data_IF_767249873692
#
_entry.id   IF_767249873692
#
_cell.length_a   1.000
_cell.length_b   1.000
_cell.length_c   1.000
_cell.angle_alpha   90.00
_cell.angle_beta   90.00
_cell.angle_gamma   90.00
#
_symmetry.space_group_name_H-M   'P 1'
#
loop_
_entity.id
_entity.type
_entity.pdbx_description
1 polymer ?
#
# COMPACT_ATOMS: atom_id res chain seq x y z
N UNK A 1 -15.79 -11.79 27.65
CA UNK A 1 -16.56 -10.66 27.53
C UNK A 1 -16.22 -9.76 26.11
N UNK A 2 -17.26 -8.98 25.95
CA UNK A 2 -17.65 -8.11 24.40
C UNK A 2 -16.59 -7.37 24.52
N UNK A 3 -15.56 -7.19 23.40
CA UNK A 3 -15.21 -6.02 23.81
C UNK A 3 -15.88 -4.79 22.52
N UNK A 4 -15.63 -3.62 23.49
CA UNK A 4 -16.48 -2.65 22.44
C UNK A 4 -15.80 -2.14 21.40
N UNK A 5 -16.10 -1.65 20.28
CA UNK A 5 -15.82 -1.24 19.35
C UNK A 5 -14.95 -0.19 19.30
N UNK A 6 -14.73 0.79 20.21
CA UNK A 6 -13.63 1.38 20.62
C UNK A 6 -12.11 0.45 20.96
N UNK A 7 -12.45 -0.53 21.68
CA UNK A 7 -11.62 -1.36 22.27
C UNK A 7 -10.92 -1.63 20.90
N UNK A 8 -12.17 -2.81 20.13
CA UNK A 8 -11.07 -3.34 19.04
C UNK A 8 -10.80 -2.26 18.29
N UNK A 9 -10.98 -0.76 17.92
CA UNK A 9 -10.26 -0.14 16.50
C UNK A 9 -9.02 0.66 17.46
N UNK A 10 -8.80 0.45 18.57
CA UNK A 10 -7.29 0.71 19.58
C UNK A 10 -6.13 0.07 19.04
N UNK A 11 -7.04 -1.32 19.10
CA UNK A 11 -5.97 -2.70 18.70
C UNK A 11 -5.87 -3.14 17.47
N UNK A 12 -6.94 -2.88 16.93
CA UNK A 12 -6.91 -3.38 15.37
C UNK A 12 -7.28 -2.92 14.28
N UNK A 13 -7.65 -1.72 14.77
CA UNK A 13 -7.92 -0.19 13.81
C UNK A 13 -9.32 -1.16 13.09
N UNK A 14 -9.91 -1.82 13.43
CA UNK A 14 -11.34 -2.26 12.59
C UNK A 14 -12.46 -2.01 13.96
N UNK A 15 -13.78 -1.57 13.56
CA UNK A 15 -14.94 -2.25 14.89
C UNK A 15 -14.99 -3.71 14.83
N UNK A 16 -15.65 -4.28 15.93
CA UNK A 16 -16.10 -5.20 16.11
C UNK A 16 -16.60 -6.37 14.48
N UNK A 17 -17.65 -5.51 14.30
CA UNK A 17 -18.80 -6.04 12.79
C UNK A 17 -17.44 -5.86 11.82
N UNK A 18 -16.60 -4.79 11.54
CA UNK A 18 -15.98 -4.57 10.42
C UNK A 18 -14.54 -6.09 10.50
N UNK A 19 -14.51 -6.40 12.01
CA UNK A 19 -13.36 -7.45 11.72
C UNK A 19 -14.16 -9.09 11.11
N UNK A 20 -15.55 -9.21 11.43
CA UNK A 20 -16.09 -10.47 10.93
C UNK A 20 -16.31 -10.00 9.63
N UNK A 21 -16.39 -8.93 9.11
CA UNK A 21 -16.47 -8.90 7.78
C UNK A 21 -15.25 -9.14 6.59
N UNK A 22 -14.36 -9.13 7.58
CA UNK A 22 -12.74 -8.89 6.78
C UNK A 22 -12.44 -10.59 7.07
N UNK A 23 -12.61 -11.12 7.92
CA UNK A 23 -12.72 -12.93 7.86
C UNK A 23 -13.48 -13.28 6.99
N UNK A 24 -14.82 -12.92 6.51
CA UNK A 24 -15.65 -13.54 5.25
C UNK A 24 -14.70 -12.88 4.00
N UNK A 25 -14.54 -11.94 3.49
CA UNK A 25 -14.24 -11.19 2.56
C UNK A 25 -12.69 -11.66 2.18
N UNK A 26 -11.63 -11.85 3.59
CA UNK A 26 -10.31 -12.06 3.24
C UNK A 26 -10.16 -13.70 3.09
N UNK A 27 -11.38 -14.48 3.31
CA UNK A 27 -11.96 -15.80 3.43
C UNK A 27 -10.78 -16.84 4.38
N UNK A 28 -10.74 -15.97 5.74
CA UNK A 28 -9.51 -16.83 6.48
C UNK A 28 -10.15 -17.89 7.10
N UNK A 29 -9.38 -18.99 6.80
CA UNK A 29 -9.76 -20.64 7.26
C UNK A 29 -10.00 -20.53 8.68
N UNK A 30 -10.91 -21.07 9.30
CA UNK A 30 -12.10 -21.42 10.50
C UNK A 30 -11.78 -23.00 10.36
N UNK A 31 -11.18 -22.83 11.82
CA UNK A 31 -10.32 -22.67 12.16
C UNK A 31 -8.88 -22.44 11.41
N UNK A 32 -8.00 -21.26 11.82
CA UNK A 32 -6.90 -21.13 10.23
C UNK A 32 -5.82 -22.08 11.92
N UNK A 33 -5.27 -23.24 11.02
CA UNK A 33 -4.33 -24.34 11.35
C UNK A 33 -3.47 -24.21 10.65
N UNK A 34 -1.81 -24.05 11.45
CA UNK A 34 -0.56 -23.75 10.82
C UNK A 34 0.13 -25.18 10.65
N UNK A 35 1.03 -25.44 10.25
CA UNK A 35 2.19 -26.49 9.85
C UNK A 35 2.46 -26.96 11.25
N UNK A 36 2.92 -25.83 12.19
CA UNK A 36 3.51 -26.25 13.46
C UNK A 36 1.97 -26.45 14.45
N UNK A 37 0.51 -26.85 13.83
CA UNK A 37 -0.81 -27.60 14.96
C UNK A 37 -1.04 -26.48 15.62
N UNK A 38 -0.73 -25.16 15.76
CA UNK A 38 -1.09 -24.18 16.26
C UNK A 38 -2.22 -23.85 15.32
N UNK A 39 -3.07 -23.50 16.38
CA UNK A 39 -4.95 -23.73 15.74
C UNK A 39 -5.39 -22.37 16.21
N UNK A 40 -6.15 -21.43 15.56
CA UNK A 40 -7.27 -20.53 16.30
C UNK A 40 -8.50 -20.48 15.48
N UNK A 41 -9.61 -19.56 16.00
CA UNK A 41 -10.57 -19.31 15.00
C UNK A 41 -10.24 -18.06 14.55
N UNK A 42 -10.88 -18.42 13.22
CA UNK A 42 -10.55 -17.15 11.85
C UNK A 42 -10.24 -15.73 12.66
N UNK A 43 -11.32 -15.09 13.08
CA UNK A 43 -11.47 -13.92 13.97
C UNK A 43 -9.75 -13.66 14.97
N UNK A 44 -9.78 -14.53 15.55
CA UNK A 44 -8.84 -14.68 16.79
C UNK A 44 -7.65 -14.23 16.26
N UNK A 45 -7.08 -15.33 14.76
CA UNK A 45 -5.97 -15.25 13.92
C UNK A 45 -5.62 -13.66 13.26
N UNK A 46 -6.80 -13.63 12.66
CA UNK A 46 -6.80 -11.88 12.35
C UNK A 46 -6.45 -11.09 13.55
N UNK A 47 -6.68 -10.99 14.45
CA UNK A 47 -6.39 -9.76 15.40
C UNK A 47 -5.45 -10.07 15.65
N UNK A 48 -4.60 -11.35 15.69
CA UNK A 48 -3.14 -11.55 16.07
C UNK A 48 -1.99 -10.49 14.97
N UNK A 49 -2.90 -11.06 13.79
CA UNK A 49 -2.11 -10.04 12.42
C UNK A 49 -2.36 -8.52 12.51
N UNK A 50 -3.54 -7.96 12.98
CA UNK A 50 -4.08 -6.23 13.15
C UNK A 50 -3.32 -6.37 13.77
N UNK A 51 -3.28 -6.73 15.45
CA UNK A 51 -2.59 -5.98 16.35
C UNK A 51 -1.22 -6.09 16.05
N UNK A 52 -0.65 -6.92 16.07
CA UNK A 52 0.89 -7.06 15.27
C UNK A 52 1.31 -6.24 14.49
N UNK A 53 0.39 -5.82 13.26
CA UNK A 53 0.70 -4.21 12.35
C UNK A 53 0.34 -3.16 12.91
N UNK A 54 -0.63 -3.12 13.49
CA UNK A 54 -1.35 -1.98 14.25
C UNK A 54 -0.04 -1.15 15.69
N UNK A 55 0.77 -1.60 15.81
CA UNK A 55 2.21 -1.21 16.78
C UNK A 55 3.11 -2.12 16.94
N UNK A 56 4.42 -1.63 17.21
CA UNK A 56 5.66 -2.70 17.15
C UNK A 56 5.33 -3.15 18.64
N UNK A 57 4.29 -4.15 19.35
CA UNK A 57 4.25 -4.43 20.59
C UNK A 57 5.87 -5.90 20.21
N UNK A 58 5.93 -5.81 21.74
CA UNK A 58 6.70 -7.35 21.68
C UNK A 58 5.97 -8.80 21.88
N UNK A 59 6.26 -9.56 21.27
CA UNK A 59 5.17 -10.48 21.41
C UNK A 59 4.88 -11.32 22.76
N UNK A 60 5.70 -10.78 23.69
CA UNK A 60 5.45 -11.32 25.01
C UNK A 60 4.53 -10.28 25.68
N UNK A 61 4.26 -9.17 25.02
CA UNK A 61 3.11 -8.09 25.62
C UNK A 61 2.36 -8.33 24.79
N UNK A 62 1.86 -8.73 23.59
CA UNK A 62 0.54 -9.80 23.30
C UNK A 62 0.25 -10.75 23.96
N UNK A 63 1.11 -11.80 24.67
CA UNK A 63 0.50 -13.08 25.87
C UNK A 63 -0.78 -12.30 26.91
N UNK A 64 -0.29 -11.17 26.85
CA UNK A 64 -1.76 -10.41 27.83
C UNK A 64 -2.65 -10.45 27.48
N UNK A 65 -2.92 -9.92 25.91
CA UNK A 65 -3.77 -9.75 25.36
C UNK A 65 -4.67 -10.74 25.28
N UNK A 66 -3.74 -11.91 24.46
CA UNK A 66 -4.75 -13.31 23.57
C UNK A 66 -4.22 -14.45 24.43
N UNK A 67 -3.64 -14.87 25.55
CA UNK A 67 -3.65 -16.18 26.27
C UNK A 67 -2.82 -17.15 25.49
N UNK A 68 -1.73 -16.79 24.27
CA UNK A 68 -1.25 -17.74 23.93
C UNK A 68 0.36 -17.48 23.93
N UNK A 69 1.08 -18.58 23.75
CA UNK A 69 2.26 -18.69 23.83
C UNK A 69 2.94 -17.52 22.34
N UNK A 70 4.29 -17.17 22.71
CA UNK A 70 4.81 -16.01 22.10
C UNK A 70 5.42 -16.99 20.57
N UNK A 71 5.77 -18.48 20.54
CA UNK A 71 5.33 -19.05 19.30
C UNK A 71 4.26 -19.06 18.45
N UNK A 72 3.27 -19.68 19.24
CA UNK A 72 2.12 -19.42 18.83
C UNK A 72 1.42 -18.12 17.99
N UNK A 73 1.39 -16.77 19.10
CA UNK A 73 1.27 -15.74 18.03
C UNK A 73 2.10 -15.36 16.68
N UNK A 74 2.90 -16.01 16.83
CA UNK A 74 4.47 -15.69 15.55
C UNK A 74 3.50 -16.60 14.75
N UNK A 75 3.69 -18.02 14.72
CA UNK A 75 3.04 -18.69 13.89
C UNK A 75 1.47 -18.49 13.34
N UNK A 76 0.71 -17.96 13.78
CA UNK A 76 -0.55 -17.72 13.53
C UNK A 76 -0.30 -16.36 12.95
N UNK A 77 0.22 -15.33 13.24
CA UNK A 77 0.14 -14.29 12.81
C UNK A 77 1.16 -14.56 11.31
N UNK A 78 2.18 -14.99 10.96
CA UNK A 78 2.56 -15.36 9.91
C UNK A 78 1.59 -16.24 8.90
N UNK A 79 1.29 -17.32 9.69
CA UNK A 79 0.15 -18.09 8.60
C UNK A 79 -1.13 -16.90 8.28
N UNK A 80 -1.60 -15.97 8.74
CA UNK A 80 -2.94 -15.10 8.25
C UNK A 80 -2.51 -14.30 7.13
N UNK A 81 -0.85 -13.83 7.66
CA UNK A 81 -0.39 -13.36 6.53
C UNK A 81 0.30 -13.77 5.23
N UNK A 82 0.56 -14.97 5.12
CA UNK A 82 1.03 -15.87 3.78
C UNK A 82 -0.31 -15.95 3.15
N UNK A 83 -1.44 -16.42 3.70
CA UNK A 83 -2.78 -16.46 3.18
C UNK A 83 -3.53 -15.17 2.73
N UNK A 84 -3.11 -13.71 3.51
CA UNK A 84 -4.09 -12.72 2.67
C UNK A 84 -2.77 -12.53 1.49
N UNK A 85 -1.71 -12.90 2.00
CA UNK A 85 -0.33 -12.29 0.69
C UNK A 85 -1.05 -12.85 -0.67
N UNK A 86 -1.05 -14.27 -0.43
CA UNK A 86 -1.05 -15.68 -1.54
C UNK A 86 -2.54 -15.26 -2.34
N UNK A 87 -3.30 -15.10 -1.50
CA UNK A 87 -4.75 -14.88 -2.26
C UNK A 87 -4.47 -13.40 -2.81
N UNK A 88 -4.23 -12.39 -1.75
CA UNK A 88 -4.69 -10.61 -2.51
C UNK A 88 -3.52 -9.68 -3.47
N UNK A 89 -2.44 -10.28 -2.77
CA UNK A 89 -0.97 -9.64 -3.82
C UNK A 89 -1.13 -8.91 -5.32
N UNK A 90 -1.92 -10.01 -5.81
CA UNK A 90 -2.14 -9.63 -7.34
C UNK A 90 -3.06 -8.52 -7.59
N UNK A 91 -3.95 -7.70 -6.19
CA UNK A 91 -4.62 -6.75 -6.40
C UNK A 91 -3.77 -5.88 -6.55
N UNK A 92 -2.75 -5.64 -6.06
CA UNK A 92 -1.58 -4.78 -6.06
C UNK A 92 -0.51 -4.41 -7.40
N UNK A 93 -0.90 -5.47 -8.42
CA UNK A 93 -0.34 -5.57 -9.71
C UNK A 93 -0.97 -4.22 -10.73
N UNK A 94 -2.45 -4.26 -10.82
CA UNK A 94 -2.86 -3.81 -11.88
C UNK A 94 -4.30 -4.27 -11.82
N UNK A 95 -5.48 -3.55 -11.45
CA UNK A 95 -6.78 -4.53 -11.38
C UNK A 95 -7.67 -3.96 -12.96
N UNK A 96 -7.41 -4.11 -14.43
CA UNK A 96 -7.70 -4.10 -15.04
C UNK A 96 -9.69 -4.02 -14.84
N UNK A 97 -10.37 -5.35 -14.73
CA UNK A 97 -11.92 -5.48 -14.66
C UNK A 97 -12.59 -4.24 -13.62
N UNK A 98 -11.93 -3.39 -12.75
CA UNK A 98 -12.05 -2.25 -11.70
C UNK A 98 -11.97 -1.13 -12.27
N UNK A 99 -10.71 -1.19 -12.72
CA UNK A 99 -10.08 0.12 -13.23
C UNK A 99 -9.94 0.75 -14.55
N UNK A 100 -11.14 0.41 -15.00
CA UNK A 100 -11.83 0.63 -16.59
C UNK A 100 -11.50 1.78 -17.10
N UNK A 101 -12.07 2.54 -18.42
CA UNK A 101 -12.16 3.76 -18.95
C UNK A 101 -13.03 4.43 -18.58
N UNK A 102 -14.11 4.30 -17.38
CA UNK A 102 -15.06 4.95 -16.84
C UNK A 102 -14.58 5.46 -15.23
N UNK A 103 -13.43 4.14 -14.86
CA UNK A 103 -12.54 4.87 -13.56
C UNK A 103 -11.74 5.62 -13.91
N UNK A 104 -11.08 5.60 -15.28
CA UNK A 104 -10.26 6.39 -15.74
C UNK A 104 -10.61 7.83 -15.51
N UNK A 105 -11.54 8.00 -16.37
CA UNK A 105 -12.52 9.27 -16.59
C UNK A 105 -12.74 10.21 -15.43
N UNK A 106 -13.20 9.76 -14.37
CA UNK A 106 -14.01 9.87 -12.93
C UNK A 106 -12.30 10.34 -12.23
N UNK A 107 -11.13 9.53 -12.46
CA UNK A 107 -9.92 9.81 -11.82
C UNK A 107 -9.72 10.99 -12.68
N UNK A 108 -9.47 11.58 -14.01
CA UNK A 108 -8.69 12.31 -14.72
C UNK A 108 -9.22 13.92 -14.33
N UNK A 109 -10.79 13.56 -14.43
CA UNK A 109 -11.48 14.68 -13.80
C UNK A 109 -11.19 15.37 -12.14
N UNK A 110 -11.10 14.37 -11.54
CA UNK A 110 -10.98 14.53 -10.18
C UNK A 110 -10.21 15.14 -10.03
N UNK A 111 -8.59 14.91 -10.36
CA UNK A 111 -7.20 15.55 -10.38
C UNK A 111 -7.35 17.24 -11.21
N UNK A 112 -8.06 16.90 -12.18
CA UNK A 112 -8.33 18.04 -13.06
C UNK A 112 -8.57 19.38 -12.22
N UNK A 113 -9.99 19.26 -11.35
CA UNK A 113 -10.74 19.81 -10.75
C UNK A 113 -10.54 20.29 -9.53
N UNK A 114 -9.36 19.71 -8.91
CA UNK A 114 -8.67 19.58 -7.85
C UNK A 114 -7.27 21.16 -8.25
N UNK A 115 -6.99 21.41 -9.34
CA UNK A 115 -6.34 22.36 -9.93
C UNK A 115 -5.20 21.70 -10.45
N UNK A 116 -5.28 20.36 -10.84
CA UNK A 116 -4.18 20.31 -11.76
C UNK A 116 -4.06 20.06 -13.30
N UNK A 117 -3.14 21.39 -14.49
CA UNK A 117 -3.39 21.72 -15.51
C UNK A 117 -3.22 20.21 -16.45
N UNK A 118 -3.10 18.86 -15.89
CA UNK A 118 -3.44 17.74 -16.94
C UNK A 118 -5.08 17.12 -16.81
N UNK A 119 -5.56 16.93 -17.90
CA UNK A 119 -6.94 16.96 -17.44
C UNK A 119 -7.11 15.13 -18.34
N UNK A 120 -5.85 14.85 -17.83
CA UNK A 120 -5.81 12.73 -18.42
C UNK A 120 -4.93 12.28 -17.21
N UNK A 121 -4.42 12.90 -16.28
CA UNK A 121 -4.01 12.40 -15.33
C UNK A 121 -4.62 11.68 -13.99
N UNK A 122 -4.63 10.11 -13.83
CA UNK A 122 -5.47 9.47 -12.97
C UNK A 122 -4.96 9.00 -11.61
N UNK A 123 -3.80 9.22 -11.62
CA UNK A 123 -3.26 8.93 -10.54
C UNK A 123 -1.27 9.42 -10.42
N UNK A 124 -0.82 9.25 -9.30
CA UNK A 124 0.65 9.61 -9.17
C UNK A 124 1.32 8.57 -8.14
N UNK A 125 2.31 8.34 -9.12
CA UNK A 125 3.71 7.27 -9.34
C UNK A 125 4.50 7.69 -7.89
N UNK A 126 5.08 7.33 -7.01
CA UNK A 126 5.91 7.71 -6.06
C UNK A 126 7.07 6.42 -5.69
N UNK A 127 8.27 6.79 -5.10
CA UNK A 127 8.97 5.73 -4.50
C UNK A 127 8.80 5.97 -2.38
N UNK A 128 8.51 4.88 -1.66
CA UNK A 128 8.53 5.01 -0.42
C UNK A 128 9.87 4.12 0.05
N UNK A 129 10.43 4.53 0.93
CA UNK A 129 11.65 3.91 1.96
C UNK A 129 11.22 3.70 2.96
N UNK A 130 10.83 1.86 3.13
CA UNK A 130 10.81 1.14 4.14
C UNK A 130 12.27 1.02 5.33
N UNK A 131 12.22 1.67 6.52
CA UNK A 131 13.40 1.45 7.30
C UNK A 131 13.56 0.15 7.91
N UNK A 132 14.75 -0.53 8.17
CA UNK A 132 15.17 -1.86 8.58
C UNK A 132 16.56 -1.74 9.52
N UNK A 133 16.54 -2.33 10.14
CA UNK A 133 17.77 -2.47 11.30
C UNK A 133 18.93 -2.99 10.16
N UNK A 134 19.58 -2.55 9.99
CA UNK A 134 21.20 -2.91 10.04
C UNK A 134 21.38 -4.54 9.94
N UNK A 135 21.09 -4.64 8.34
CA UNK A 135 21.02 -6.18 7.46
C UNK A 135 23.06 -6.58 7.59
N UNK A 136 22.60 -8.16 8.32
CA UNK A 136 24.08 -9.06 8.13
C UNK A 136 23.88 -9.44 6.83
N UNK A 137 25.02 -10.92 6.54
CA UNK A 137 24.97 -11.96 5.66
C UNK A 137 25.08 -10.94 4.35
N UNK A 138 26.53 -10.12 4.09
CA UNK A 138 26.20 -9.20 2.88
C UNK A 138 25.90 -8.37 2.66
N UNK A 139 24.53 -8.09 2.43
CA UNK A 139 23.50 -7.33 1.85
C UNK A 139 23.70 -5.95 2.63
N UNK A 140 24.92 -5.58 3.71
CA UNK A 140 24.24 -4.43 4.08
C UNK A 140 24.54 -3.06 3.64
N UNK A 141 25.74 -2.98 2.31
CA UNK A 141 26.25 -1.58 1.42
C UNK A 141 24.36 -2.30 0.08
N UNK A 142 24.22 -2.82 -0.24
CA UNK A 142 22.82 -2.66 -1.03
C UNK A 142 21.93 -1.97 -0.28
N UNK A 143 21.54 -2.06 0.53
CA UNK A 143 20.50 -1.98 1.47
C UNK A 143 20.61 -0.41 1.93
N UNK A 144 21.83 -0.02 2.19
CA UNK A 144 21.45 1.35 2.22
C UNK A 144 21.58 2.10 1.60
N UNK A 145 20.55 3.17 1.61
CA UNK A 145 20.06 4.24 1.44
C UNK A 145 20.75 5.63 1.59
N UNK A 146 21.87 5.73 1.05
CA UNK A 146 22.41 7.31 0.69
C UNK A 146 21.81 8.30 1.03
N UNK A 147 20.58 8.67 0.33
CA UNK A 147 20.01 10.05 0.55
C UNK A 147 19.20 9.97 1.85
N UNK A 148 18.62 8.99 2.50
CA UNK A 148 18.11 9.44 3.70
C UNK A 148 18.83 8.35 4.61
N UNK A 149 20.07 8.14 4.61
CA UNK A 149 20.90 7.83 5.50
C UNK A 149 20.76 6.40 6.51
N UNK A 150 20.16 5.81 5.62
CA UNK A 150 19.10 4.42 6.85
C UNK A 150 19.62 2.90 5.67
N UNK A 151 19.63 2.19 6.90
CA UNK A 151 19.25 1.00 5.78
C UNK A 151 17.89 0.78 5.72
N UNK A 152 17.27 0.44 4.36
CA UNK A 152 15.68 0.18 3.79
C UNK A 152 15.41 -0.70 2.87
N UNK A 153 14.47 -0.80 2.63
CA UNK A 153 13.69 -1.27 2.08
C UNK A 153 13.14 -0.62 0.76
N UNK A 154 13.09 -0.45 -0.63
CA UNK A 154 12.46 0.11 -1.35
C UNK A 154 11.33 -0.16 -1.95
N UNK A 155 10.00 0.47 -1.58
CA UNK A 155 9.00 0.13 -2.54
C UNK A 155 8.65 1.51 -3.71
N UNK A 156 7.47 1.11 -4.82
CA UNK A 156 6.63 1.93 -5.45
C UNK A 156 5.36 1.21 -5.31
N UNK A 157 5.07 2.64 -5.65
CA UNK A 157 3.57 2.54 -5.60
C UNK A 157 2.69 3.79 -6.34
N UNK A 158 1.56 3.18 -7.33
CA UNK A 158 0.43 3.98 -7.67
C UNK A 158 -0.88 4.31 -6.85
N UNK A 159 -1.06 5.50 -6.45
CA UNK A 159 -2.24 5.91 -5.76
C UNK A 159 -3.28 6.91 -6.58
N UNK A 160 -4.20 6.81 -6.24
CA UNK A 160 -5.32 7.14 -7.11
C UNK A 160 -6.42 7.73 -6.32
N UNK A 161 -7.24 9.34 -6.90
CA UNK A 161 -7.92 9.96 -6.46
C UNK A 161 -8.62 9.56 -5.39
N UNK A 162 -9.29 8.06 -5.55
CA UNK A 162 -10.24 7.45 -4.87
C UNK A 162 -9.48 6.63 -3.51
N UNK A 163 -8.23 7.30 -3.12
CA UNK A 163 -7.49 6.97 -1.95
C UNK A 163 -6.83 5.53 -2.08
N UNK A 164 -7.17 4.86 -2.90
CA UNK A 164 -6.75 3.48 -3.33
C UNK A 164 -5.18 3.85 -3.90
N UNK A 165 -4.35 2.35 -3.23
CA UNK A 165 -3.01 1.81 -3.83
C UNK A 165 -3.01 1.14 -4.58
N UNK A 166 -3.22 1.29 -6.31
CA UNK A 166 -3.77 -0.09 -7.10
C UNK A 166 -2.45 -0.52 -7.84
N UNK A 167 -1.45 -0.42 -7.18
CA UNK A 167 -0.11 -0.64 -8.00
C UNK A 167 0.89 -0.49 -6.53
N UNK A 168 1.66 -1.65 -6.27
CA UNK A 168 2.70 -2.01 -5.32
C UNK A 168 4.12 -2.55 -5.75
N UNK A 169 5.02 -2.26 -6.12
CA UNK A 169 5.92 -2.77 -6.41
C UNK A 169 7.43 -3.14 -5.11
N UNK A 170 8.14 -4.36 -4.99
CA UNK A 170 9.23 -4.38 -4.35
C UNK A 170 9.10 -5.59 -3.18
N UNK A 171 9.72 -5.74 -2.14
CA UNK A 171 10.79 -4.67 -2.06
C UNK A 171 12.00 -4.84 -2.48
N UNK A 172 13.03 -3.64 -3.15
CA UNK A 172 14.05 -4.37 -3.65
C UNK A 172 15.03 -3.18 -2.78
N UNK A 173 16.13 -3.59 -3.00
CA UNK A 173 17.54 -2.83 -1.95
C UNK A 173 17.27 -1.88 -1.75
N UNK A 174 17.57 -1.06 -0.61
CA UNK A 174 17.44 0.52 -0.34
C UNK A 174 18.28 1.40 -1.33
N UNK A 175 19.81 1.43 -2.16
CA UNK A 175 20.35 1.61 -2.44
C UNK A 175 20.05 2.18 -3.77
N UNK A 176 18.93 1.02 -4.27
CA UNK A 176 18.39 1.17 -5.63
C UNK A 176 17.71 2.70 -6.35
N UNK A 177 17.85 3.32 -7.16
CA UNK A 177 17.30 4.63 -7.77
C UNK A 177 15.32 4.22 -7.70
N UNK A 178 14.67 5.49 -8.32
CA UNK A 178 13.56 4.65 -8.80
C UNK A 178 12.62 4.31 -10.32
N UNK A 179 13.70 4.76 -11.13
CA UNK A 179 13.70 4.03 -12.35
C UNK A 179 13.87 2.94 -12.32
N UNK A 180 15.06 2.35 -11.34
CA UNK A 180 15.72 0.92 -11.44
C UNK A 180 14.21 0.54 -11.09
N UNK A 181 13.28 0.61 -10.19
CA UNK A 181 12.06 0.33 -9.57
C UNK A 181 11.15 0.53 -10.45
N UNK A 182 11.17 1.50 -11.28
CA UNK A 182 9.93 1.39 -12.73
C UNK A 182 10.23 0.44 -13.62
N UNK A 183 11.83 0.05 -14.48
CA UNK A 183 11.59 -0.81 -15.02
C UNK A 183 11.41 -2.19 -14.59
N UNK A 184 12.06 -2.68 -12.88
CA UNK A 184 11.42 -3.85 -12.94
C UNK A 184 10.83 -4.22 -12.33
N UNK A 185 9.72 -3.71 -12.07
CA UNK A 185 7.84 -3.76 -12.11
C UNK A 185 6.92 -4.22 -13.05
N UNK A 186 7.76 -3.74 -14.16
CA UNK A 186 7.23 -4.19 -15.30
C UNK A 186 6.09 -3.37 -15.39
N UNK A 187 5.47 -2.17 -14.71
CA UNK A 187 4.43 -1.38 -14.87
C UNK A 187 3.85 -0.88 -16.21
N UNK A 188 5.08 -0.14 -16.60
CA UNK A 188 4.82 0.46 -17.96
C UNK A 188 4.16 -0.46 -18.91
N UNK A 189 4.72 -1.69 -19.67
CA UNK A 189 3.88 -2.91 -19.80
C UNK A 189 2.67 -2.42 -20.20
N UNK A 190 1.75 -2.78 -18.83
CA UNK A 190 0.32 -2.78 -18.03
C UNK A 190 0.10 -1.82 -18.70
N UNK A 191 0.54 -0.61 -18.44
CA UNK A 191 0.27 1.07 -18.13
C UNK A 191 -0.06 1.01 -20.09
N UNK A 192 0.61 0.96 -21.02
CA UNK A 192 0.79 1.34 -22.58
C UNK A 192 -0.28 0.48 -22.60
N UNK A 193 -0.71 -0.64 -22.56
CA UNK A 193 -1.93 -1.45 -22.96
C UNK A 193 -3.29 -0.85 -22.42
N UNK A 194 -3.49 -0.71 -21.09
CA UNK A 194 -4.31 0.06 -20.31
C UNK A 194 -4.73 1.14 -20.39
N UNK A 195 -4.08 2.87 -20.29
CA UNK A 195 -3.71 4.01 -20.37
C UNK A 195 -4.51 4.27 -21.64
N UNK A 196 -4.98 3.69 -23.18
CA UNK A 196 -5.01 3.92 -24.15
C UNK A 196 -6.11 3.55 -24.55
N UNK A 197 -7.40 4.52 -24.65
CA UNK A 197 -9.11 4.14 -25.11
C UNK A 197 -8.68 4.01 -26.35
N UNK A 198 -10.16 3.95 -26.88
CA UNK A 198 -10.05 4.26 -28.59
C UNK A 198 -10.07 6.54 -28.45
N UNK A 199 -10.42 6.92 -27.66
CA UNK A 199 -10.90 8.41 -27.73
C UNK A 199 -10.00 9.17 -26.89
N UNK A 200 -9.23 8.55 -25.84
CA UNK A 200 -8.40 9.30 -24.80
C UNK A 200 -7.25 8.49 -24.49
N UNK A 201 -6.52 9.40 -24.67
CA UNK A 201 -4.90 8.42 -23.75
C UNK A 201 -4.74 9.08 -22.27
N UNK A 202 -4.76 8.09 -20.93
CA UNK A 202 -4.29 8.86 -19.84
C UNK A 202 -2.89 8.78 -19.43
N UNK A 203 -2.86 9.26 -18.55
CA UNK A 203 -1.29 9.07 -17.98
C UNK A 203 -1.24 9.18 -16.60
N UNK A 204 -0.07 8.55 -15.80
CA UNK A 204 0.35 8.70 -14.29
C UNK A 204 1.52 9.95 -14.44
N UNK A 205 1.30 10.61 -13.38
CA UNK A 205 2.02 11.74 -13.08
C UNK A 205 3.21 11.20 -11.54
N UNK A 206 4.42 11.01 -12.48
CA UNK A 206 5.83 10.90 -11.38
C UNK A 206 6.62 11.88 -10.91
N UNK A 207 7.62 11.64 -10.21
CA UNK A 207 8.70 12.42 -9.66
C UNK A 207 9.49 12.53 -11.45
N UNK A 208 10.44 13.42 -11.26
CA UNK A 208 11.01 13.61 -11.88
C UNK A 208 12.33 12.37 -12.31
N UNK A 209 12.77 12.08 -11.60
CA UNK A 209 13.05 10.39 -11.07
C UNK A 209 12.65 9.42 -12.33
N UNK A 210 11.54 9.74 -12.43
CA UNK A 210 11.13 8.13 -13.30
C UNK A 210 11.40 8.19 -14.87
N UNK A 211 10.85 9.54 -15.01
CA UNK A 211 11.81 10.14 -16.19
C UNK A 211 9.75 10.14 -17.53
N UNK A 212 10.39 11.10 -18.11
CA UNK A 212 8.48 11.43 -19.16
C UNK A 212 8.84 9.85 -20.10
N UNK A 213 7.35 9.37 -20.33
CA UNK A 213 7.68 8.60 -21.63
C UNK A 213 5.80 8.70 -21.77
N UNK A 214 5.42 7.92 -22.74
CA UNK A 214 4.13 7.80 -23.22
C UNK A 214 3.03 7.52 -22.09
N UNK A 215 3.81 7.12 -20.91
CA UNK A 215 2.65 6.71 -20.02
C UNK A 215 2.81 7.37 -18.66
N UNK A 216 4.10 7.65 -18.72
CA UNK A 216 4.34 8.32 -17.39
C UNK A 216 4.62 10.41 -17.61
N UNK A 217 4.15 10.83 -16.86
CA UNK A 217 4.31 12.32 -17.35
C UNK A 217 5.33 13.21 -15.80
N UNK A 218 6.06 13.78 -16.14
CA UNK A 218 6.85 14.29 -14.98
C UNK A 218 7.04 15.88 -15.07
N UNK A 219 7.54 16.23 -13.81
CA UNK A 219 7.24 17.96 -14.29
C UNK A 219 8.36 18.57 -14.87
N UNK A 220 8.75 19.40 -15.56
CA UNK A 220 9.47 19.67 -16.42
C UNK A 220 11.20 20.37 -15.95
N UNK A 221 11.91 19.98 -16.38
CA UNK A 221 13.60 19.70 -15.74
C UNK A 221 14.28 21.15 -16.58
N UNK A 222 15.10 21.84 -15.35
CA UNK A 222 16.18 22.90 -15.84
C UNK A 222 16.51 23.69 -15.02
N UNK A 223 17.14 24.14 -14.73
CA UNK A 223 18.28 25.86 -14.00
C UNK A 223 17.30 26.75 -13.81
N UNK A 224 16.34 26.95 -15.22
CA UNK A 224 15.91 27.93 -15.48
C UNK A 224 14.61 27.36 -16.24
N UNK A 225 13.37 27.19 -15.40
CA UNK A 225 12.04 27.36 -16.09
C UNK A 225 11.48 28.35 -16.46
N UNK A 226 10.99 28.29 -17.32
CA UNK A 226 10.00 30.05 -17.92
C UNK A 226 9.13 29.73 -16.95
N UNK A 227 7.87 30.87 -17.06
CA UNK A 227 6.70 31.11 -15.92
C UNK A 227 5.54 29.93 -16.18
N UNK A 228 5.65 29.24 -17.23
CA UNK A 228 4.48 28.67 -17.34
C UNK A 228 4.91 27.14 -17.39
N UNK A 229 5.85 26.47 -17.48
CA UNK A 229 6.34 25.56 -16.62
C UNK A 229 6.55 25.26 -15.26
N UNK A 230 7.04 26.60 -14.58
CA UNK A 230 6.89 26.90 -13.42
C UNK A 230 5.62 26.68 -12.67
N UNK A 231 4.62 27.27 -13.38
CA UNK A 231 3.13 27.25 -12.95
C UNK A 231 2.79 25.68 -13.07
N UNK A 232 2.92 25.14 -14.26
CA UNK A 232 2.63 23.55 -14.26
C UNK A 232 3.28 23.13 -13.66
N UNK A 233 4.48 22.58 -12.82
CA UNK A 233 5.51 22.13 -12.13
C UNK A 233 5.00 22.57 -10.49
N UNK A 234 4.33 23.59 -10.46
CA UNK A 234 3.56 24.28 -8.66
C UNK A 234 2.78 23.38 -8.79
N UNK A 235 1.13 23.36 -9.57
CA UNK A 235 -0.23 22.84 -9.10
C UNK A 235 -0.18 21.70 -9.78
N UNK A 236 1.04 21.05 -10.54
CA UNK A 236 0.80 19.34 -10.51
C UNK A 236 1.14 18.86 -9.47
N UNK A 237 2.57 19.60 -8.46
CA UNK A 237 3.35 19.17 -7.12
C UNK A 237 2.32 19.32 -5.80
N UNK A 238 1.17 20.41 -5.85
CA UNK A 238 0.03 20.65 -4.78
C UNK A 238 -0.67 19.42 -4.93
N UNK A 239 -1.05 18.61 -6.26
CA UNK A 239 -1.72 17.96 -6.58
C UNK A 239 -1.25 16.36 -6.23
N UNK A 240 0.29 16.53 -6.05
CA UNK A 240 1.01 15.37 -6.49
C UNK A 240 1.17 14.98 -4.84
N UNK A 241 1.18 15.92 -3.89
CA UNK A 241 1.54 15.61 -2.59
C UNK A 241 0.10 14.49 -1.73
N UNK A 242 -0.63 13.85 -2.38
CA UNK A 242 -1.72 12.93 -2.19
C UNK A 242 -0.99 11.27 -1.92
N UNK A 243 -0.09 11.33 -2.69
CA UNK A 243 0.89 10.28 -2.72
C UNK A 243 1.56 10.09 -1.55
N UNK A 244 1.83 10.75 -0.71
CA UNK A 244 2.68 10.89 0.34
C UNK A 244 1.74 10.70 1.41
N UNK A 245 0.79 11.45 1.80
CA UNK A 245 -0.80 11.11 2.22
C UNK A 245 -1.42 9.58 2.32
N UNK A 246 -0.95 9.24 1.14
CA UNK A 246 -1.04 7.37 1.07
C UNK A 246 0.00 6.71 1.91
N UNK A 247 0.85 7.02 1.52
CA UNK A 247 2.10 5.96 2.58
C UNK A 247 1.89 6.55 4.08
N UNK A 248 1.46 7.99 3.94
CA UNK A 248 1.05 8.31 5.41
C UNK A 248 0.03 7.43 5.86
N UNK A 249 -0.99 7.01 5.48
CA UNK A 249 -2.23 6.30 5.99
C UNK A 249 -1.88 5.13 6.47
N UNK A 250 -0.74 4.48 5.45
CA UNK A 250 -0.33 3.08 5.53
C UNK A 250 0.68 2.88 7.11
N UNK A 251 1.43 4.21 7.36
CA UNK A 251 2.39 3.74 8.30
C UNK A 251 1.67 4.48 9.86
N UNK A 252 0.23 5.24 9.27
CA UNK A 252 -0.29 5.66 10.72
C UNK A 252 -1.56 4.41 11.01
N UNK A 253 -1.84 3.42 10.49
CA UNK A 253 -2.57 2.36 10.37
C UNK A 253 -1.89 1.08 11.04
N UNK A 254 -0.68 0.85 10.45
CA UNK A 254 0.13 -0.23 10.32
C UNK A 254 1.99 0.21 10.91
N UNK A 255 2.11 0.83 11.93
CA UNK A 255 3.19 1.11 12.92
C UNK A 255 4.15 0.64 12.67
N UNK A 256 3.69 -0.79 12.92
CA UNK A 256 4.82 -1.89 12.79
C UNK A 256 5.73 -1.77 11.53
N UNK A 257 5.29 -1.58 10.12
CA UNK A 257 6.08 -2.16 9.28
C UNK A 257 6.88 -0.72 8.89
N UNK A 258 7.42 0.55 9.97
CA UNK A 258 7.85 1.64 9.50
C UNK A 258 8.80 1.81 10.82
N UNK A 259 8.64 0.90 11.63
CA UNK A 259 9.26 0.74 12.97
C UNK A 259 10.47 -0.12 12.82
N UNK A 260 11.87 0.80 12.44
CA UNK A 260 13.03 0.15 11.33
C UNK A 260 13.41 -0.78 12.42
N UNK A 261 13.28 -0.73 13.96
CA UNK A 261 13.97 -1.14 15.17
C UNK A 261 14.15 -2.46 15.14
N UNK A 262 12.64 -3.05 14.90
CA UNK A 262 11.82 -4.41 14.26
C UNK A 262 11.81 -5.72 13.29
N UNK A 263 12.04 -4.02 12.70
CA UNK A 263 12.13 -4.89 10.77
C UNK A 263 13.69 -5.07 10.47
N UNK A 264 13.44 -7.12 10.87
CA UNK A 264 14.79 -7.55 10.64
C UNK A 264 14.48 -8.16 9.86
N UNK A 265 15.77 -8.49 8.36
CA UNK A 265 16.11 -8.97 7.36
C UNK A 265 16.45 -10.68 8.06
N UNK A 266 15.82 -11.70 7.43
CA UNK A 266 16.03 -12.95 7.78
C UNK A 266 15.39 -13.33 8.91
N UNK A 267 15.06 -12.43 9.75
CA UNK A 267 13.77 -12.63 11.31
C UNK A 267 12.74 -12.72 10.78
N UNK A 268 12.34 -11.72 9.81
CA UNK A 268 10.85 -11.47 9.38
C UNK A 268 10.51 -11.24 7.91
N UNK A 269 9.56 -11.68 7.26
CA UNK A 269 9.05 -11.37 6.33
C UNK A 269 8.67 -10.35 5.96
N UNK A 270 9.45 -8.98 5.82
CA UNK A 270 9.39 -7.22 5.57
C UNK A 270 8.79 -7.18 4.96
N UNK A 271 8.99 -7.62 3.70
CA UNK A 271 8.64 -6.95 2.59
C UNK A 271 7.33 -7.51 2.22
N UNK A 272 6.62 -8.98 2.72
CA UNK A 272 5.35 -9.46 2.76
C UNK A 272 4.57 -8.39 3.71
N UNK A 273 4.94 -8.23 4.93
CA UNK A 273 4.72 -7.57 6.03
C UNK A 273 4.21 -6.07 5.25
N UNK A 274 4.13 -5.30 4.79
CA UNK A 274 4.43 -4.08 4.16
C UNK A 274 3.38 -4.62 3.00
N UNK A 275 3.54 -5.38 1.94
CA UNK A 275 2.42 -5.86 1.11
C UNK A 275 0.81 -5.68 1.36
N UNK A 276 1.19 -6.89 2.71
CA UNK A 276 -0.28 -7.04 3.64
C UNK A 276 -0.72 -5.54 4.13
N UNK A 277 0.37 -4.81 4.96
CA UNK A 277 -0.17 -3.77 5.33
C UNK A 277 -1.21 -2.47 4.38
N UNK A 278 -0.46 -2.59 3.04
CA UNK A 278 -1.10 -2.02 2.01
C UNK A 278 -2.33 -2.42 1.63
N UNK A 279 -2.89 -3.75 1.42
CA UNK A 279 -3.79 -4.42 1.21
C UNK A 279 -4.84 -3.89 2.37
N UNK A 280 -4.59 -4.36 3.75
CA UNK A 280 -5.49 -3.92 4.61
C UNK A 280 -5.67 -2.71 4.80
N UNK A 281 -4.85 -1.46 4.48
CA UNK A 281 -4.95 -0.37 4.04
C UNK A 281 -6.13 0.12 3.39
N UNK A 282 -6.14 -0.34 1.63
CA UNK A 282 -7.23 -0.43 0.83
C UNK A 282 -8.67 -0.98 1.34
N UNK A 283 -8.30 -1.96 1.79
CA UNK A 283 -9.66 -2.49 2.51
C UNK A 283 -10.38 -1.61 3.68
N UNK A 284 -9.12 -1.14 4.38
CA UNK A 284 -9.50 -0.17 5.92
C UNK A 284 -10.12 1.23 4.71
N UNK A 285 -10.05 1.72 3.68
CA UNK A 285 -10.18 2.66 2.95
C UNK A 285 -11.36 2.44 2.35
N UNK A 286 -11.91 1.14 1.49
CA UNK A 286 -12.83 0.83 1.25
C UNK A 286 -14.22 1.17 2.60
N UNK A 287 -13.90 0.29 3.38
CA UNK A 287 -14.93 0.09 4.38
C UNK A 287 -15.07 1.04 5.30
N UNK A 288 -14.35 2.35 5.34
CA UNK A 288 -14.19 3.20 6.13
C UNK A 288 -15.19 4.65 5.03
N UNK A 289 -15.32 4.23 3.97
CA UNK A 289 -15.78 4.54 2.65
C UNK A 289 -15.19 6.32 2.22
N UNK A 290 -13.81 5.85 2.93
CA UNK A 290 -12.91 6.81 2.07
C UNK A 290 -11.66 7.33 3.17
N UNK A 291 -10.86 7.95 2.48
CA UNK A 291 -9.55 8.38 3.44
C UNK A 291 -9.44 9.95 3.04
N UNK A 292 -8.03 10.71 3.38
CA UNK A 292 -7.94 11.55 3.13
C UNK A 292 -7.65 12.10 1.88
N UNK A 293 -7.10 11.23 0.98
CA UNK A 293 -6.60 10.87 -0.29
C UNK A 293 -8.19 11.64 -1.28
N UNK A 294 -9.20 10.44 -0.72
CA UNK A 294 -10.48 10.38 -1.54
C UNK A 294 -11.31 11.95 -0.74
N UNK A 295 -11.24 12.04 0.11
CA UNK A 295 -11.92 13.01 1.10
C UNK A 295 -11.40 14.53 0.21
N UNK A 296 -10.19 14.67 -0.26
CA UNK A 296 -9.32 15.77 -1.48
C UNK A 296 -9.95 15.92 -2.54
N UNK A 297 -9.55 14.68 -3.37
CA UNK A 297 -10.38 14.69 -4.60
C UNK A 297 -11.69 14.50 -5.15
N UNK A 298 -13.11 14.55 -3.92
CA UNK A 298 -14.21 13.92 -3.63
C UNK A 298 -14.40 12.84 -4.28
N UNK A 299 -13.67 11.97 -4.72
CA UNK A 299 -13.95 10.38 -5.20
C UNK A 299 -14.03 9.44 -4.09
N UNK A 300 -15.09 8.59 -3.93
CA UNK A 300 -15.19 7.78 -3.10
C UNK A 300 -13.88 6.53 -3.52
N UNK A 301 -14.18 5.46 -2.83
CA UNK A 301 -13.46 4.44 -3.11
C UNK A 301 -14.66 3.14 -3.60
N UNK A 302 -14.18 2.31 -3.85
CA UNK A 302 -15.04 1.17 -4.52
C UNK A 302 -15.51 0.40 -2.66
N UNK A 303 -16.58 -0.25 -3.03
CA UNK A 303 -16.59 -1.37 -2.14
C UNK A 303 -15.77 -2.22 -1.27
N UNK A 304 -15.87 -3.20 -0.39
CA UNK A 304 -14.54 -3.78 0.15
C UNK A 304 -14.72 -5.14 -0.38
N UNK A 305 -16.18 -5.77 -1.25
CA UNK A 305 -15.94 -6.62 -2.15
C UNK A 305 -15.70 -6.43 -3.30
N UNK A 306 -15.58 -4.77 -3.82
CA UNK A 306 -15.86 -4.94 -5.27
C UNK A 306 -14.31 -4.79 -5.51
N UNK A 307 -13.54 -4.19 -4.56
CA UNK A 307 -12.05 -4.39 -4.22
C UNK A 307 -11.63 -5.71 -4.56
N UNK A 308 -11.89 -6.95 -3.44
CA UNK A 308 -11.08 -7.81 -3.67
C UNK A 308 -11.71 -9.25 -4.65
N UNK A 309 -12.89 -8.78 -5.62
CA UNK A 309 -13.56 -9.49 -6.31
C UNK A 309 -13.41 -8.89 -7.48
N UNK A 310 -12.64 -8.15 -8.06
CA UNK A 310 -12.08 -7.55 -9.44
C UNK A 310 -11.52 -8.11 -10.32
N UNK A 311 -10.86 -9.69 -9.85
CA UNK A 311 -10.89 -10.38 -10.80
C UNK A 311 -11.54 -11.44 -10.98
N UNK A 312 -12.59 -11.77 -11.92
CA UNK A 312 -13.66 -12.73 -11.84
C UNK A 312 -12.51 -14.07 -11.54
N UNK A 313 -12.48 -15.27 -10.91
CA UNK A 313 -12.52 -16.62 -10.88
C UNK A 313 -12.27 -17.33 -11.95
#
# INVERSE_FOLDING_TARGET
MGQTDTTCEFHFRFSKAEIELLVALLEIPDPMITPQRYNASAVEALCILLNRLAWPHRLGTMVLLFGRSREALSVLSNGVMCHIYDRFKHLLRWDKDRLDASWMEKCASAIHDSGAPLDCCIGFIDGTVRGICRPGKGVQKTAYNGHKRKHALKFQSITTPDGIIVHLYGPEPGSRHDAYLLERSGILAILSDVLVTDTKRYVIYGDPAYGANDVIVCGYKGARLDQYQSAFNSRMSAVRVSVEWGFGIVRNLWTFVDHAGGQKLWGQAVGMQYVVAVILTNLHTCIKGGNQVSDYFGLRPPSAEKYLYAQGR
#
